data_IF_229510033573
#
_entry.id   IF_229510033573
#
_cell.length_a   1.000
_cell.length_b   1.000
_cell.length_c   1.000
_cell.angle_alpha   90.00
_cell.angle_beta   90.00
_cell.angle_gamma   90.00
#
_symmetry.space_group_name_H-M   'P 1'
#
loop_
_entity.id
_entity.type
_entity.pdbx_description
1 polymer ?
#
# COMPACT_ATOMS: atom_id res chain seq x y z
N UNK A 1 12.95 13.02 16.46
CA UNK A 1 11.21 13.09 16.87
C UNK A 1 10.69 13.85 16.55
N UNK A 2 10.15 14.11 14.65
CA UNK A 2 9.29 14.65 14.44
C UNK A 2 7.88 14.34 14.81
N UNK A 3 7.13 15.44 15.23
CA UNK A 3 5.76 15.00 15.57
C UNK A 3 5.30 14.69 14.13
N UNK A 4 4.23 13.98 14.17
CA UNK A 4 3.49 13.62 13.06
C UNK A 4 1.81 14.56 13.24
N UNK A 5 2.27 15.55 13.04
CA UNK A 5 1.05 15.79 12.20
C UNK A 5 -0.22 15.81 11.99
N UNK A 6 -0.99 14.82 12.14
CA UNK A 6 -2.22 14.16 11.92
C UNK A 6 -3.01 15.24 11.14
N UNK A 7 -3.00 16.06 10.65
CA UNK A 7 -4.00 17.23 9.84
C UNK A 7 -5.20 16.44 9.49
N UNK A 8 -5.95 15.90 10.48
CA UNK A 8 -6.85 16.01 9.68
C UNK A 8 -7.91 17.02 9.49
N UNK A 9 -7.71 17.18 8.21
CA UNK A 9 -9.06 17.79 7.45
C UNK A 9 -10.14 17.20 7.80
N UNK A 10 -10.84 18.39 8.99
CA UNK A 10 -11.95 17.78 9.58
C UNK A 10 -12.94 18.29 8.44
N UNK A 11 -12.86 17.82 7.14
CA UNK A 11 -14.44 18.44 6.09
C UNK A 11 -15.49 17.50 6.45
N UNK A 12 -16.83 18.12 6.94
CA UNK A 12 -17.82 17.50 7.02
C UNK A 12 -18.43 17.61 5.77
N UNK A 13 -19.02 16.63 5.03
CA UNK A 13 -19.60 15.74 4.04
C UNK A 13 -20.84 15.75 4.52
N UNK A 14 -21.94 16.81 4.62
CA UNK A 14 -23.34 16.49 4.97
C UNK A 14 -24.29 15.81 3.44
N UNK A 15 -24.79 14.61 3.95
CA UNK A 15 -25.46 14.00 3.08
C UNK A 15 -27.14 14.53 2.63
N UNK A 16 -27.46 14.93 1.90
CA UNK A 16 -28.84 15.52 1.48
C UNK A 16 -29.45 14.34 0.92
N UNK A 17 -29.30 13.40 0.88
CA UNK A 17 -30.36 11.96 0.19
C UNK A 17 -29.17 10.70 0.06
N UNK A 18 -29.98 9.65 0.28
CA UNK A 18 -29.08 8.57 0.18
C UNK A 18 -28.16 7.40 -0.95
N UNK A 19 -28.63 8.17 -2.47
CA UNK A 19 -27.95 8.20 -3.19
C UNK A 19 -27.59 9.81 -4.25
N UNK A 20 -26.42 10.04 -3.95
CA UNK A 20 -26.15 11.37 -4.69
C UNK A 20 -25.08 12.00 -4.43
N UNK A 21 -24.88 12.66 -5.98
CA UNK A 21 -23.43 12.83 -6.03
C UNK A 21 -23.03 14.31 -5.20
N UNK A 22 -21.42 14.02 -4.23
CA UNK A 22 -21.57 14.99 -3.57
C UNK A 22 -20.25 15.93 -3.88
N UNK A 23 -20.08 16.79 -4.11
CA UNK A 23 -18.68 17.45 -4.34
C UNK A 23 -18.58 17.70 -2.81
N UNK A 24 -16.85 17.56 -3.12
CA UNK A 24 -16.21 17.88 -1.85
C UNK A 24 -15.28 18.96 -2.00
N UNK A 25 -15.03 20.12 -2.01
CA UNK A 25 -14.45 21.12 -2.27
C UNK A 25 -12.67 20.55 -1.47
N UNK A 26 -12.00 20.96 -2.61
CA UNK A 26 -10.49 20.66 -2.22
C UNK A 26 -9.82 19.30 -1.78
N UNK A 27 -10.71 18.01 -1.97
CA UNK A 27 -10.61 17.15 -1.58
C UNK A 27 -9.57 16.72 -2.77
N UNK A 28 -9.51 17.07 -4.05
CA UNK A 28 -8.63 16.93 -5.33
C UNK A 28 -7.08 17.25 -5.32
N UNK A 29 -6.99 18.23 -4.30
CA UNK A 29 -5.72 18.96 -4.19
C UNK A 29 -5.35 18.45 -2.97
N UNK A 30 -6.28 17.99 -1.63
CA UNK A 30 -5.40 17.57 -0.32
C UNK A 30 -5.33 16.10 -0.52
N UNK A 31 -5.63 15.47 -1.44
CA UNK A 31 -4.92 14.12 -1.96
C UNK A 31 -4.12 14.34 -2.84
N UNK A 32 -3.73 15.59 -3.89
CA UNK A 32 -2.28 15.34 -4.52
C UNK A 32 -1.50 15.40 -3.39
N UNK A 33 -1.47 16.63 -2.82
CA UNK A 33 -0.54 16.65 -1.46
C UNK A 33 0.03 15.07 -0.75
N UNK A 34 -1.36 14.32 -0.41
CA UNK A 34 -1.17 13.16 0.48
C UNK A 34 -0.46 12.05 -0.59
N UNK A 35 -0.45 12.29 -2.17
CA UNK A 35 0.34 11.33 -3.30
C UNK A 35 1.48 11.70 -2.76
N UNK A 36 1.75 12.84 -3.04
CA UNK A 36 3.28 13.65 -3.20
C UNK A 36 4.09 13.47 -1.91
N UNK A 37 3.38 13.69 -0.81
CA UNK A 37 4.37 13.07 0.37
C UNK A 37 4.46 11.73 0.35
N UNK A 38 4.00 10.79 -0.21
CA UNK A 38 4.19 9.27 0.18
C UNK A 38 5.07 9.01 -1.50
N UNK A 39 5.29 9.44 -2.01
CA UNK A 39 5.92 9.21 -3.66
C UNK A 39 6.94 9.01 -3.62
N UNK A 40 7.78 9.40 -2.79
CA UNK A 40 9.43 8.63 -2.33
C UNK A 40 9.38 7.60 -1.37
N UNK A 41 8.23 7.66 -0.88
CA UNK A 41 7.99 5.90 -0.04
C UNK A 41 7.58 4.98 -0.98
N UNK A 42 6.59 5.34 -1.68
CA UNK A 42 6.38 4.40 -3.21
C UNK A 42 7.25 4.06 -3.82
N UNK A 43 8.14 5.31 -4.33
CA UNK A 43 9.13 4.85 -4.83
C UNK A 43 10.48 3.95 -4.72
N UNK A 44 10.83 4.03 -3.46
CA UNK A 44 11.54 3.38 -2.42
C UNK A 44 11.12 2.05 -2.25
N UNK A 45 10.05 1.81 -2.03
CA UNK A 45 9.02 0.75 -1.69
C UNK A 45 9.23 -0.28 -3.19
N UNK A 46 9.04 0.48 -4.14
CA UNK A 46 8.77 -0.36 -5.81
C UNK A 46 10.49 -0.79 -5.52
N UNK A 47 11.59 0.05 -5.50
CA UNK A 47 13.07 -0.16 -5.79
C UNK A 47 13.49 -1.17 -5.14
N UNK A 48 13.08 -1.05 -3.51
CA UNK A 48 13.38 -2.34 -2.27
C UNK A 48 12.35 -3.66 -2.89
N UNK A 49 11.18 -3.58 -3.61
CA UNK A 49 10.34 -5.01 -4.31
C UNK A 49 11.14 -5.28 -5.37
N UNK A 50 11.75 -4.62 -6.28
CA UNK A 50 12.70 -4.92 -7.31
C UNK A 50 13.58 -5.69 -6.75
N UNK A 51 14.36 -5.08 -6.05
CA UNK A 51 16.01 -5.41 -5.76
C UNK A 51 15.59 -7.05 -4.41
N UNK A 52 14.87 -7.16 -4.09
CA UNK A 52 14.42 -7.93 -3.02
C UNK A 52 14.20 -9.41 -4.04
N UNK A 53 13.08 -9.28 -4.98
CA UNK A 53 12.49 -10.33 -6.04
C UNK A 53 13.64 -10.81 -6.71
N UNK A 54 14.57 -9.70 -7.31
CA UNK A 54 15.41 -10.43 -8.12
C UNK A 54 16.91 -10.89 -7.20
N UNK A 55 17.14 -10.73 -5.77
CA UNK A 55 17.78 -11.69 -4.74
C UNK A 55 17.29 -13.33 -4.75
N UNK A 56 16.02 -13.11 -4.36
CA UNK A 56 15.29 -14.49 -4.72
C UNK A 56 15.16 -15.34 -5.67
N UNK A 57 15.20 -14.44 -6.67
CA UNK A 57 15.38 -15.18 -8.21
C UNK A 57 17.05 -15.55 -8.43
N UNK A 58 17.81 -14.81 -7.76
CA UNK A 58 19.06 -15.32 -8.03
C UNK A 58 19.29 -16.15 -6.66
N UNK A 59 18.64 -16.44 -5.87
CA UNK A 59 18.83 -17.63 -5.03
C UNK A 59 17.77 -18.83 -5.82
N UNK A 60 17.16 -18.83 -6.01
CA UNK A 60 16.44 -20.32 -7.28
C UNK A 60 17.52 -20.71 -8.06
N UNK A 61 17.83 -19.79 -8.81
CA UNK A 61 19.14 -19.95 -10.04
C UNK A 61 20.70 -20.60 -9.08
N UNK A 62 20.94 -20.12 -8.48
CA UNK A 62 21.94 -20.88 -7.67
C UNK A 62 21.21 -22.11 -7.35
N UNK A 63 20.33 -22.46 -6.68
CA UNK A 63 19.72 -23.66 -5.68
C UNK A 63 19.57 -24.90 -7.45
N UNK A 64 19.16 -24.33 -7.98
CA UNK A 64 18.94 -25.50 -9.64
C UNK A 64 20.36 -25.83 -10.29
N UNK A 65 21.16 -24.40 -10.28
CA UNK A 65 21.81 -24.43 -11.45
C UNK A 65 23.58 -24.11 -10.53
N UNK A 66 23.76 -23.97 -9.46
CA UNK A 66 24.54 -24.22 -8.26
C UNK A 66 25.34 -25.01 -8.40
N UNK A 67 26.80 -24.84 -8.35
CA UNK A 67 27.51 -26.10 -8.69
C UNK A 67 27.53 -26.97 -7.02
N UNK A 68 27.45 -28.58 -7.25
CA UNK A 68 27.74 -29.35 -6.05
C UNK A 68 28.77 -28.77 -4.98
N UNK A 69 30.05 -28.57 -5.39
CA UNK A 69 31.44 -28.39 -4.84
C UNK A 69 31.98 -26.73 -5.00
N UNK A 70 32.35 -25.99 -4.25
CA UNK A 70 32.82 -24.41 -4.34
C UNK A 70 34.11 -24.69 -3.58
N UNK A 71 35.42 -24.72 -4.43
CA UNK A 71 36.65 -24.45 -4.79
C UNK A 71 36.95 -23.34 -4.73
N UNK A 72 37.79 -22.58 -3.01
CA UNK A 72 38.38 -21.42 -3.38
C UNK A 72 39.76 -21.90 -2.44
N UNK A 73 40.69 -20.98 -3.29
CA UNK A 73 42.16 -20.38 -2.51
C UNK A 73 42.35 -20.31 -1.28
N UNK A 74 42.49 -20.65 -0.22
CA UNK A 74 42.50 -20.45 1.32
C UNK A 74 43.40 -19.26 1.27
N UNK A 75 44.22 -18.75 0.60
CA UNK A 75 45.45 -17.28 0.50
C UNK A 75 44.62 -16.73 -0.07
N UNK A 76 43.57 -16.68 -0.95
CA UNK A 76 42.82 -15.51 -1.12
C UNK A 76 41.57 -15.25 -0.51
N UNK A 77 41.30 -16.21 -0.02
CA UNK A 77 39.76 -16.81 0.91
C UNK A 77 38.63 -16.80 -0.23
N UNK A 78 37.14 -16.03 0.36
CA UNK A 78 36.04 -16.88 -0.29
C UNK A 78 35.73 -15.42 -1.12
N UNK A 79 35.54 -15.31 -2.71
CA UNK A 79 34.66 -14.28 -2.93
C UNK A 79 33.07 -13.99 -2.59
N UNK A 80 32.73 -13.09 -2.54
CA UNK A 80 31.11 -12.93 -1.95
C UNK A 80 30.11 -13.77 -2.90
N UNK A 81 30.46 -14.36 -4.11
CA UNK A 81 29.66 -14.69 -4.89
C UNK A 81 29.35 -16.14 -4.44
N UNK A 82 31.31 -16.89 -4.21
CA UNK A 82 30.90 -17.99 -3.31
C UNK A 82 30.19 -18.21 -2.09
N UNK A 83 29.91 -17.20 -1.13
CA UNK A 83 29.68 -17.07 -0.49
C UNK A 83 28.25 -16.94 -0.31
N UNK A 84 27.70 -16.19 -1.45
CA UNK A 84 26.12 -16.40 -1.28
C UNK A 84 25.83 -17.99 -2.10
N UNK A 85 26.51 -18.67 -2.87
CA UNK A 85 26.02 -19.97 -3.86
C UNK A 85 26.23 -20.90 -2.48
N UNK A 86 27.27 -20.60 -1.86
CA UNK A 86 26.78 -21.66 -0.44
C UNK A 86 25.79 -21.64 0.54
N UNK A 87 24.93 -20.54 0.66
CA UNK A 87 23.75 -20.49 1.53
C UNK A 87 22.74 -19.33 0.59
N UNK A 88 21.78 -20.08 -0.64
CA UNK A 88 21.06 -19.76 -1.26
C UNK A 88 20.23 -19.71 -0.35
N UNK A 89 19.69 -20.19 0.70
CA UNK A 89 18.36 -20.40 1.46
C UNK A 89 18.85 -18.87 2.52
N UNK A 90 19.31 -18.59 2.80
CA UNK A 90 19.98 -16.97 3.34
C UNK A 90 19.94 -16.35 2.44
N UNK A 91 20.67 -16.22 1.36
CA UNK A 91 20.72 -15.06 0.55
C UNK A 91 18.62 -14.63 -0.01
N UNK A 92 18.15 -16.06 -0.30
CA UNK A 92 16.54 -16.12 -0.18
C UNK A 92 16.16 -15.34 1.03
N UNK A 93 16.31 -15.72 2.07
CA UNK A 93 15.17 -15.01 3.06
C UNK A 93 15.49 -13.49 3.19
N UNK A 94 16.89 -12.69 3.05
CA UNK A 94 17.23 -12.02 2.51
C UNK A 94 16.29 -11.21 1.86
N UNK A 95 16.60 -11.49 0.81
CA UNK A 95 15.39 -10.79 -0.47
C UNK A 95 13.98 -11.11 -0.59
N UNK A 96 13.76 -12.11 -0.05
CA UNK A 96 12.32 -12.25 0.85
C UNK A 96 11.69 -11.08 1.77
N UNK A 97 12.69 -10.79 2.65
CA UNK A 97 12.69 -9.65 4.18
C UNK A 97 13.02 -8.45 2.94
N UNK A 98 13.63 -7.68 2.25
CA UNK A 98 13.52 -6.74 1.10
C UNK A 98 11.89 -6.54 0.92
N UNK A 99 11.56 -8.19 0.23
CA UNK A 99 10.36 -7.68 -0.36
C UNK A 99 9.18 -7.58 0.05
N UNK A 100 8.75 -8.36 1.09
CA UNK A 100 7.86 -7.66 2.34
C UNK A 100 7.97 -5.98 2.70
N UNK A 101 9.35 -5.70 2.73
CA UNK A 101 9.57 -4.68 3.42
C UNK A 101 9.06 -3.61 2.13
N UNK A 102 9.45 -3.68 0.86
CA UNK A 102 9.15 -3.01 0.10
C UNK A 102 7.55 -2.95 -0.20
N UNK A 103 7.17 -3.81 0.15
CA UNK A 103 5.26 -4.25 -0.20
C UNK A 103 4.31 -3.71 0.97
N UNK A 104 5.06 -3.52 2.16
CA UNK A 104 4.71 -2.64 3.27
C UNK A 104 4.57 -1.18 2.85
N UNK A 105 5.51 -0.53 2.20
CA UNK A 105 6.17 0.78 2.17
C UNK A 105 5.18 0.97 0.93
N UNK A 106 4.54 0.49 0.00
CA UNK A 106 3.84 0.41 -0.70
C UNK A 106 2.30 0.67 -0.33
N UNK A 107 2.26 0.14 0.47
CA UNK A 107 0.50 0.26 0.88
C UNK A 107 0.19 0.85 1.99
N UNK A 108 1.14 1.40 2.11
CA UNK A 108 0.88 2.77 3.31
C UNK A 108 0.95 4.08 2.32
N UNK A 109 1.55 3.95 1.20
CA UNK A 109 1.58 5.13 0.13
C UNK A 109 0.37 5.42 -0.50
N UNK A 110 -0.49 3.80 -0.82
CA UNK A 110 -1.26 3.45 -2.00
C UNK A 110 -3.26 3.62 -1.66
N UNK A 111 -3.25 4.68 -0.93
CA UNK A 111 -4.61 4.91 -0.88
C UNK A 111 -5.29 5.46 -1.98
N UNK A 112 -6.98 4.40 -1.90
CA UNK A 112 -7.59 5.00 -3.15
C UNK A 112 -8.07 6.44 -2.83
N UNK A 113 -8.87 7.17 -3.48
CA UNK A 113 -9.60 8.43 -3.39
C UNK A 113 -10.47 8.04 -2.55
N UNK A 114 -11.40 6.91 -2.86
CA UNK A 114 -12.40 6.41 -2.26
C UNK A 114 -12.07 6.44 -0.10
N UNK A 115 -11.14 5.04 0.21
CA UNK A 115 -10.28 5.15 1.00
C UNK A 115 -10.12 6.05 1.52
N UNK A 116 -9.50 7.43 1.04
CA UNK A 116 -8.70 8.31 1.56
C UNK A 116 -10.09 9.16 2.09
N UNK A 117 -11.24 9.32 1.27
CA UNK A 117 -12.40 10.55 1.39
C UNK A 117 -12.64 9.01 2.57
N UNK A 118 -12.97 8.51 2.94
CA UNK A 118 -13.69 7.34 3.84
C UNK A 118 -12.70 7.50 5.65
N UNK A 119 -11.80 7.76 5.34
CA UNK A 119 -10.62 7.96 6.39
C UNK A 119 -10.24 9.00 6.95
N UNK A 120 -10.72 10.01 6.31
CA UNK A 120 -9.79 11.22 6.29
C UNK A 120 -11.45 12.44 6.24
N UNK A 121 -12.20 12.17 6.29
CA UNK A 121 -13.53 13.02 6.73
C UNK A 121 -14.38 12.14 6.93
N UNK A 122 -15.55 13.06 7.93
CA UNK A 122 -16.63 13.06 8.68
C UNK A 122 -17.65 12.91 7.74
N UNK A 123 -18.88 11.88 7.48
CA UNK A 123 -20.06 11.71 6.65
C UNK A 123 -20.97 11.98 7.21
N UNK A 124 -21.59 12.67 7.34
CA UNK A 124 -23.09 13.39 8.35
C UNK A 124 -24.24 12.92 7.70
N UNK A 125 -25.03 12.32 8.43
CA UNK A 125 -26.55 12.41 7.71
C UNK A 125 -27.16 13.16 8.34
N UNK A 126 -28.85 13.14 7.30
CA UNK A 126 -29.13 14.92 7.05
C UNK A 126 -29.99 14.99 8.39
N UNK A 127 -29.77 14.11 9.51
CA UNK A 127 -30.01 14.14 10.91
C UNK A 127 -28.94 15.01 11.43
N UNK A 128 -27.60 14.98 11.27
CA UNK A 128 -27.06 15.42 11.60
C UNK A 128 -25.72 14.53 12.18
N UNK A 129 -26.01 13.56 12.41
CA UNK A 129 -25.36 12.10 12.97
C UNK A 129 -23.96 11.97 12.00
N UNK A 130 -23.17 11.52 12.91
CA UNK A 130 -21.63 11.02 12.24
C UNK A 130 -21.83 9.16 11.65
N UNK A 131 -22.05 9.34 9.91
CA UNK A 131 -22.12 7.45 9.88
C UNK A 131 -21.21 7.14 9.75
N UNK A 132 -20.96 6.12 10.14
CA UNK A 132 -19.28 5.52 9.75
C UNK A 132 -19.36 3.82 9.29
N UNK A 133 -20.59 3.12 9.40
CA UNK A 133 -20.85 1.82 9.14
C UNK A 133 -21.41 1.78 8.11
N UNK A 134 -21.12 1.02 6.72
CA UNK A 134 -21.56 0.75 5.36
C UNK A 134 -21.31 1.45 4.66
N UNK A 135 -20.62 2.58 4.78
CA UNK A 135 -20.41 3.97 3.75
C UNK A 135 -19.59 3.21 2.80
N UNK A 136 -20.33 3.55 1.39
CA UNK A 136 -19.00 3.27 -0.18
C UNK A 136 -18.95 4.46 -0.89
N UNK A 137 -18.03 4.97 -1.26
CA UNK A 137 -17.65 5.96 -1.96
C UNK A 137 -17.21 5.82 -3.40
N UNK A 138 -17.86 5.76 -4.39
CA UNK A 138 -17.30 5.83 -5.75
C UNK A 138 -16.92 7.61 -6.37
N UNK A 139 -15.65 6.97 -6.74
CA UNK A 139 -14.80 8.60 -7.65
C UNK A 139 -15.89 8.54 -8.78
N UNK A 140 -16.52 9.95 -8.99
CA UNK A 140 -16.94 10.35 -10.12
C UNK A 140 -16.29 11.29 -11.03
N UNK A 141 -15.56 12.54 -10.56
CA UNK A 141 -14.82 13.23 -10.93
C UNK A 141 -13.94 14.08 -10.32
N UNK A 142 -13.20 15.01 -10.19
CA UNK A 142 -12.34 15.82 -9.45
C UNK A 142 -12.49 15.47 -7.66
N UNK A 143 -13.37 16.57 -7.71
CA UNK A 143 -13.85 16.94 -6.53
C UNK A 143 -15.45 16.24 -6.30
N UNK A 144 -16.23 15.58 -7.12
CA UNK A 144 -17.28 14.90 -6.79
C UNK A 144 -17.33 12.82 -6.62
N UNK A 145 -18.23 12.92 -5.66
CA UNK A 145 -17.88 11.49 -5.25
C UNK A 145 -19.27 11.11 -5.20
N UNK A 146 -19.78 9.72 -5.41
CA UNK A 146 -21.57 9.52 -5.53
C UNK A 146 -21.52 8.50 -4.28
N UNK A 147 -21.82 8.79 -2.81
CA UNK A 147 -21.72 8.04 -1.22
C UNK A 147 -23.17 7.53 -1.54
N UNK A 148 -22.75 6.22 -0.96
CA UNK A 148 -23.91 5.64 -0.55
C UNK A 148 -23.60 4.64 0.57
N UNK A 149 -25.22 4.66 1.39
CA UNK A 149 -24.77 3.78 2.95
C UNK A 149 -25.76 2.57 2.11
N UNK A 150 -24.22 1.52 2.18
CA UNK A 150 -24.96 0.11 2.22
C UNK A 150 -25.65 -0.05 3.07
N UNK A 151 -26.89 -0.72 3.34
CA UNK A 151 -26.85 -1.09 4.88
C UNK A 151 -26.32 -2.36 5.47
N UNK A 152 -26.01 -2.75 6.63
CA UNK A 152 -25.30 -3.64 7.27
C UNK A 152 -25.93 -5.27 7.49
N UNK A 153 -26.57 -5.14 6.43
CA UNK A 153 -27.51 -6.74 6.22
C UNK A 153 -27.30 -6.96 5.14
N UNK A 154 -26.82 -6.46 3.80
CA UNK A 154 -26.57 -6.70 2.42
C UNK A 154 -25.35 -7.98 2.16
N UNK A 155 -24.72 -8.19 3.33
CA UNK A 155 -23.45 -9.41 2.95
C UNK A 155 -23.81 -10.40 3.23
N UNK A 156 -24.88 -11.17 2.66
CA UNK A 156 -25.15 -12.55 2.56
C UNK A 156 -26.67 -12.59 1.33
N UNK A 157 -26.45 -12.48 0.36
CA UNK A 157 -27.09 -13.79 -0.87
C UNK A 157 -26.05 -13.49 -2.70
N UNK A 158 -25.64 -14.51 -2.93
CA UNK A 158 -25.60 -14.68 -4.39
C UNK A 158 -24.58 -14.35 -4.45
N UNK A 159 -23.24 -15.15 -5.04
CA UNK A 159 -23.87 -16.53 -5.75
C UNK A 159 -23.61 -18.01 -5.54
N UNK A 160 -24.52 -18.59 -5.64
CA UNK A 160 -24.70 -20.66 -6.07
C UNK A 160 -23.50 -21.12 -7.34
#
# INVERSE_FOLDING_TARGET
MQERDETKFNGQVKLKQSIQNYEVPGFFDAYEDHVDQHAAANFGGWLLLICGAAIVMLSIWILIYGPSEIYYYRSKGMSFWQHMQMRPGLVALVGSALTAAGSRMRTEGSMSREAYLLSRYEIIDPEGKAVSTGLQACYVSENEFKIFICPAGAQHRGAA
#
